data_IF_347706916259
#
_entry.id   IF_347706916259
#
_cell.length_a   1.000
_cell.length_b   1.000
_cell.length_c   1.000
_cell.angle_alpha   90.00
_cell.angle_beta   90.00
_cell.angle_gamma   90.00
#
_symmetry.space_group_name_H-M   'P 1'
#
loop_
_entity.id
_entity.type
_entity.pdbx_description
1 polymer ?
#
# COMPACT_ATOMS: atom_id res chain seq x y z
N UNK A 1 4.53 42.53 23.09
CA UNK A 1 4.05 41.31 22.61
C UNK A 1 3.39 41.89 21.42
N UNK A 2 3.68 41.37 20.32
CA UNK A 2 2.29 41.31 19.36
C UNK A 2 1.56 40.64 19.09
N UNK A 3 0.09 41.01 19.18
CA UNK A 3 -0.89 40.23 18.73
C UNK A 3 -0.84 38.79 17.31
N UNK A 4 -1.28 37.84 18.29
CA UNK A 4 -0.69 36.80 17.07
C UNK A 4 -1.88 36.27 16.09
N UNK A 5 -2.85 37.26 15.69
CA UNK A 5 -3.81 36.96 14.50
C UNK A 5 -3.80 37.66 13.79
N UNK A 6 -2.94 38.84 12.82
CA UNK A 6 -2.73 39.47 11.92
C UNK A 6 -1.79 38.81 11.17
N UNK A 7 -2.19 38.97 9.66
CA UNK A 7 -1.24 38.22 8.55
C UNK A 7 -0.88 40.22 7.89
N UNK A 8 0.31 40.51 8.44
CA UNK A 8 0.61 42.02 8.01
C UNK A 8 1.68 41.55 6.89
N UNK A 9 0.56 41.89 5.74
CA UNK A 9 1.65 42.39 4.65
C UNK A 9 1.58 43.71 4.00
N UNK A 10 2.64 44.21 5.05
CA UNK A 10 2.64 45.63 4.74
C UNK A 10 3.73 45.55 3.40
N UNK A 11 2.84 45.68 2.24
CA UNK A 11 3.91 46.53 0.98
C UNK A 11 4.84 48.37 1.81
N UNK A 12 5.91 48.10 0.82
CA UNK A 12 6.66 49.34 0.76
C UNK A 12 5.92 50.49 1.10
N UNK A 13 7.08 51.60 1.57
CA UNK A 13 6.50 53.08 2.35
C UNK A 13 5.62 54.02 1.60
N UNK A 14 4.94 53.27 0.68
CA UNK A 14 4.25 54.71 -0.17
C UNK A 14 2.98 54.28 -0.94
N UNK A 15 2.17 52.78 -0.13
CA UNK A 15 1.19 52.64 -0.44
C UNK A 15 0.02 52.21 1.25
N UNK A 16 -1.40 52.51 1.14
CA UNK A 16 -1.84 52.47 2.57
C UNK A 16 -1.66 50.80 3.52
N UNK A 17 -1.46 51.15 4.44
CA UNK A 17 -0.92 50.21 5.20
C UNK A 17 -2.18 49.52 5.30
N UNK A 18 -2.29 48.22 4.52
CA UNK A 18 -3.51 47.61 4.48
C UNK A 18 -3.08 46.15 5.34
N UNK A 19 -3.88 46.00 6.26
CA UNK A 19 -4.02 44.28 7.22
C UNK A 19 -5.05 43.44 7.11
N UNK A 20 -4.14 42.41 6.87
CA UNK A 20 -5.52 41.35 6.89
C UNK A 20 -5.93 40.70 8.59
N UNK A 21 -7.09 40.75 8.38
CA UNK A 21 -7.68 39.89 9.30
C UNK A 21 -8.56 38.78 9.60
N UNK A 22 -9.10 38.38 10.13
CA UNK A 22 -10.52 37.34 9.99
C UNK A 22 -11.82 38.12 9.73
N UNK A 23 -12.38 38.20 9.30
CA UNK A 23 -14.05 39.10 9.10
C UNK A 23 -14.40 39.26 10.64
N UNK A 24 -14.62 40.58 10.98
CA UNK A 24 -15.48 40.94 11.92
C UNK A 24 -13.69 40.99 13.47
N UNK A 25 -12.86 40.98 13.05
CA UNK A 25 -11.70 40.83 13.96
C UNK A 25 -11.68 39.55 14.99
N UNK A 26 -12.23 38.33 13.78
CA UNK A 26 -12.33 36.75 14.59
C UNK A 26 -11.36 36.73 15.00
N UNK A 27 -10.88 36.17 15.86
CA UNK A 27 -9.50 35.55 16.66
C UNK A 27 -8.25 36.79 16.77
N UNK A 28 -8.56 38.08 16.20
CA UNK A 28 -8.43 38.90 17.44
C UNK A 28 -8.32 39.29 18.73
N UNK A 29 -7.90 40.05 19.32
CA UNK A 29 -7.69 40.87 20.73
C UNK A 29 -8.88 41.42 20.51
N UNK A 30 -9.68 41.68 21.42
CA UNK A 30 -10.48 42.55 22.20
C UNK A 30 -10.47 43.86 22.02
N UNK A 31 -9.36 44.64 22.20
CA UNK A 31 -8.51 45.96 21.84
C UNK A 31 -9.18 46.52 20.15
N UNK A 32 -9.00 45.35 19.16
CA UNK A 32 -9.69 45.74 18.00
C UNK A 32 -10.88 45.55 17.34
N UNK A 33 -11.83 44.82 18.04
CA UNK A 33 -13.20 44.35 18.38
C UNK A 33 -13.42 45.86 18.79
N UNK A 34 -13.43 46.21 19.74
CA UNK A 34 -13.88 46.92 20.41
C UNK A 34 -13.51 48.70 19.89
N UNK A 35 -12.65 48.43 19.32
CA UNK A 35 -12.24 49.59 18.59
C UNK A 35 -12.99 50.54 17.11
N UNK A 36 -13.98 49.71 16.78
CA UNK A 36 -14.77 49.93 15.43
C UNK A 36 -16.30 48.77 15.95
N UNK A 37 -17.34 49.77 16.14
CA UNK A 37 -18.87 49.82 16.41
C UNK A 37 -19.38 48.83 15.36
N UNK A 38 -19.94 47.78 15.65
CA UNK A 38 -20.52 46.52 14.35
C UNK A 38 -19.75 45.71 14.21
N UNK A 39 -18.93 45.28 14.86
CA UNK A 39 -17.98 43.64 14.83
C UNK A 39 -18.69 43.23 15.95
N UNK A 40 -19.12 42.29 15.03
CA UNK A 40 -19.64 40.69 15.66
C UNK A 40 -19.23 39.68 14.93
N UNK A 41 -18.08 38.85 15.72
CA UNK A 41 -17.12 38.01 15.34
C UNK A 41 -18.57 36.44 15.50
N UNK A 42 -17.91 35.55 14.11
CA UNK A 42 -19.12 34.39 14.72
C UNK A 42 -18.14 33.40 13.87
N UNK A 43 -18.04 32.38 14.72
CA UNK A 43 -16.96 31.37 14.36
C UNK A 43 -17.63 30.67 12.77
N UNK A 44 -18.84 30.46 12.88
CA UNK A 44 -19.15 29.52 11.88
C UNK A 44 -19.57 30.64 10.79
N UNK A 45 -19.84 31.49 10.66
CA UNK A 45 -19.58 32.61 9.51
C UNK A 45 -18.44 33.33 8.61
N UNK A 46 -17.41 33.06 9.63
CA UNK A 46 -16.37 34.09 9.83
C UNK A 46 -15.04 33.31 10.23
N UNK A 47 -14.79 32.16 10.09
CA UNK A 47 -13.91 30.80 9.76
C UNK A 47 -13.35 30.19 8.88
N UNK A 48 -11.99 30.56 8.51
CA UNK A 48 -11.76 29.92 7.15
C UNK A 48 -11.70 28.45 7.53
N UNK A 49 -12.05 27.91 6.88
CA UNK A 49 -11.54 26.37 6.53
C UNK A 49 -12.08 25.79 5.41
N UNK A 50 -11.19 24.25 5.39
CA UNK A 50 -11.30 23.68 4.03
C UNK A 50 -11.07 21.76 4.89
N UNK A 51 -12.52 21.69 4.36
CA UNK A 51 -12.86 20.30 4.22
C UNK A 51 -12.27 19.25 3.44
N UNK A 52 -11.86 18.11 3.40
CA UNK A 52 -11.15 17.49 2.69
C UNK A 52 -11.26 15.99 2.64
N UNK A 53 -11.27 15.45 1.89
CA UNK A 53 -12.12 13.88 1.62
C UNK A 53 -10.43 12.93 1.90
N UNK A 54 -10.25 12.24 3.18
CA UNK A 54 -9.05 11.77 3.57
C UNK A 54 -8.03 10.73 2.52
N UNK A 55 -9.30 9.99 1.86
CA UNK A 55 -8.71 8.96 0.92
C UNK A 55 -7.97 9.97 -0.13
N UNK A 56 -8.28 10.59 -0.73
CA UNK A 56 -8.18 11.32 -2.25
C UNK A 56 -7.57 12.57 -1.71
N UNK A 57 -7.26 13.30 -0.93
CA UNK A 57 -7.21 14.72 -0.70
C UNK A 57 -8.26 15.57 -1.23
N UNK A 58 -9.24 15.47 -1.92
CA UNK A 58 -10.41 16.27 -3.05
C UNK A 58 -10.56 17.38 -1.78
N UNK A 59 -11.10 18.33 -1.99
CA UNK A 59 -11.18 19.53 -1.07
C UNK A 59 -12.80 19.42 -1.75
N UNK A 60 -13.88 19.17 -0.58
CA UNK A 60 -15.46 18.92 -1.04
C UNK A 60 -15.74 20.11 -0.61
N UNK A 61 -15.35 20.65 0.62
CA UNK A 61 -16.05 22.36 0.99
C UNK A 61 -14.82 22.85 1.41
N UNK A 62 -15.23 24.29 1.30
CA UNK A 62 -14.32 25.35 1.99
C UNK A 62 -15.07 26.31 1.99
N UNK A 63 -14.61 27.50 2.95
CA UNK A 63 -14.39 29.21 2.71
C UNK A 63 -13.28 29.75 2.77
N UNK A 64 -12.95 30.49 2.36
CA UNK A 64 -12.02 31.28 2.12
C UNK A 64 -12.53 32.93 2.37
N UNK A 65 -11.98 33.46 3.55
CA UNK A 65 -12.57 34.91 3.98
C UNK A 65 -11.40 35.64 4.76
N UNK A 66 -11.67 36.85 4.05
CA UNK A 66 -10.31 37.67 4.41
C UNK A 66 -10.93 39.39 4.39
N UNK A 67 -10.41 40.01 5.62
CA UNK A 67 -10.73 41.16 6.20
C UNK A 67 -10.07 42.45 5.58
N UNK A 68 -10.20 43.10 4.88
CA UNK A 68 -9.39 44.31 4.45
C UNK A 68 -9.31 45.45 5.85
N UNK A 69 -8.31 45.78 6.33
CA UNK A 69 -8.23 46.48 7.39
C UNK A 69 -7.10 47.81 7.09
N UNK A 70 -7.52 49.09 6.88
CA UNK A 70 -6.34 50.50 7.43
C UNK A 70 -6.15 50.87 8.93
N UNK A 71 -5.01 51.17 8.70
CA UNK A 71 -4.57 51.76 10.17
C UNK A 71 -4.38 53.14 9.84
N UNK A 72 -6.21 53.58 10.34
CA UNK A 72 -6.31 54.86 10.66
C UNK A 72 -5.32 55.52 12.04
N UNK A 73 -5.17 56.90 11.70
CA UNK A 73 -4.11 57.62 12.90
C UNK A 73 -4.79 59.12 12.63
N UNK A 74 -4.12 59.97 13.22
CA UNK A 74 -4.28 61.42 13.01
C UNK A 74 -3.18 61.65 12.06
N UNK A 75 -3.50 62.57 10.78
CA UNK A 75 -2.33 63.14 10.16
C UNK A 75 -2.23 64.44 10.53
N UNK A 76 -0.85 64.86 10.65
CA UNK A 76 -0.74 66.15 10.85
C UNK A 76 -0.73 67.03 9.53
N UNK A 77 -1.58 67.90 9.38
CA UNK A 77 -1.46 68.80 7.84
C UNK A 77 -3.07 68.26 7.94
N UNK A 78 -3.83 67.12 7.87
CA UNK A 78 -5.22 67.34 7.69
C UNK A 78 -6.23 67.17 8.73
N UNK A 79 -7.04 68.54 8.98
CA UNK A 79 -7.64 68.36 10.20
C UNK A 79 -8.76 67.76 10.39
N UNK A 80 -9.34 67.18 9.60
CA UNK A 80 -10.52 65.95 9.56
C UNK A 80 -10.00 64.79 10.14
N UNK A 81 -8.77 64.28 10.02
CA UNK A 81 -8.24 63.47 10.69
C UNK A 81 -7.65 63.28 12.01
N UNK A 82 -7.86 64.62 12.36
CA UNK A 82 -7.53 64.45 13.92
C UNK A 82 -8.62 64.71 15.20
N UNK A 83 -9.71 63.94 14.90
CA UNK A 83 -10.48 63.61 15.79
C UNK A 83 -10.06 61.84 15.86
N UNK A 84 -9.82 61.59 15.06
CA UNK A 84 -9.69 59.92 14.54
C UNK A 84 -8.63 59.56 16.24
N UNK A 85 -9.03 58.27 16.63
CA UNK A 85 -8.29 57.52 17.56
C UNK A 85 -7.53 56.63 16.38
N UNK A 86 -6.36 56.69 17.37
CA UNK A 86 -5.48 55.61 16.39
C UNK A 86 -5.71 53.43 16.23
N UNK A 87 -6.41 53.61 15.38
CA UNK A 87 -6.99 52.30 15.44
C UNK A 87 -7.47 51.73 13.93
N UNK A 88 -7.82 49.91 14.19
CA UNK A 88 -7.78 49.27 12.78
C UNK A 88 -9.41 49.79 12.16
N UNK A 89 -9.46 49.92 11.24
CA UNK A 89 -10.56 50.43 10.50
C UNK A 89 -10.59 48.99 9.31
N UNK A 90 -11.77 48.48 9.12
CA UNK A 90 -12.47 47.57 8.82
C UNK A 90 -12.76 48.10 7.00
N UNK A 91 -12.68 48.06 5.80
CA UNK A 91 -13.20 48.46 5.05
C UNK A 91 -13.67 47.72 4.33
N UNK A 92 -13.83 46.61 3.99
CA UNK A 92 -14.12 45.50 3.06
C UNK A 92 -14.38 44.04 3.59
N UNK A 93 -14.76 43.07 3.91
CA UNK A 93 -14.50 41.67 3.54
C UNK A 93 -14.59 40.74 2.48
N UNK A 94 -14.40 39.90 2.22
CA UNK A 94 -14.69 39.12 1.47
C UNK A 94 -15.20 37.80 1.73
N UNK A 95 -15.91 37.03 0.86
CA UNK A 95 -16.05 35.75 1.03
C UNK A 95 -16.31 34.75 -0.34
N UNK A 96 -15.15 33.81 -0.21
CA UNK A 96 -15.03 33.04 -0.86
C UNK A 96 -15.51 31.23 -1.00
N UNK A 97 -16.96 31.08 -1.11
CA UNK A 97 -16.99 29.73 -0.55
C UNK A 97 -16.99 28.62 -1.98
N UNK A 98 -16.38 27.66 -1.57
CA UNK A 98 -16.43 26.39 -2.92
C UNK A 98 -17.49 25.34 -2.06
N UNK A 99 -18.71 24.98 -2.80
CA UNK A 99 -19.17 23.52 -2.33
C UNK A 99 -19.42 22.54 -3.47
N UNK A 100 -18.58 21.71 -3.45
CA UNK A 100 -18.80 20.39 -4.78
C UNK A 100 -20.25 19.62 -4.72
N UNK A 101 -21.01 20.00 -5.70
CA UNK A 101 -21.96 19.53 -5.69
C UNK A 101 -21.89 17.61 -5.12
N UNK A 102 -22.83 17.42 -4.86
CA UNK A 102 -23.03 16.01 -4.56
C UNK A 102 -23.19 14.66 -5.53
N UNK A 103 -23.33 15.18 -6.70
CA UNK A 103 -23.21 14.54 -8.11
C UNK A 103 -21.63 14.02 -8.35
N UNK A 104 -20.90 15.32 -7.93
CA UNK A 104 -19.46 15.16 -8.49
C UNK A 104 -18.50 14.82 -7.63
N UNK A 105 -19.14 14.59 -6.12
CA UNK A 105 -18.56 13.82 -4.68
C UNK A 105 -19.15 12.37 -5.00
N UNK A 106 -20.10 11.76 -5.53
CA UNK A 106 -20.49 10.25 -5.60
C UNK A 106 -19.92 9.98 -6.99
N UNK A 107 -19.61 10.65 -8.40
CA UNK A 107 -19.06 10.66 -9.34
C UNK A 107 -17.13 10.00 -8.75
N UNK A 108 -16.75 10.94 -8.07
CA UNK A 108 -15.25 11.39 -7.74
C UNK A 108 -14.84 10.02 -6.32
N UNK A 109 -15.90 9.61 -5.60
CA UNK A 109 -15.43 8.74 -4.65
C UNK A 109 -15.79 7.25 -5.07
N UNK A 110 -16.64 7.08 -5.71
CA UNK A 110 -17.14 6.03 -6.91
C UNK A 110 -15.75 5.91 -7.33
N UNK A 111 -15.22 6.44 -8.34
CA UNK A 111 -14.21 5.80 -9.50
C UNK A 111 -12.66 5.79 -8.41
N UNK A 112 -12.93 6.58 -7.34
CA UNK A 112 -11.47 6.46 -6.39
C UNK A 112 -11.24 5.36 -5.57
N UNK A 113 -12.87 5.41 -4.61
CA UNK A 113 -12.83 4.38 -3.26
C UNK A 113 -13.04 2.60 -4.07
N UNK A 114 -13.59 2.78 -5.65
CA UNK A 114 -14.22 1.86 -5.78
C UNK A 114 -12.29 1.38 -6.42
N UNK A 115 -11.52 1.99 -7.32
CA UNK A 115 -10.31 1.31 -7.27
C UNK A 115 -9.07 1.01 -6.10
N UNK A 116 -9.36 2.19 -4.88
CA UNK A 116 -8.64 1.30 -3.83
C UNK A 116 -9.37 0.19 -3.33
N UNK A 117 -10.66 -0.02 -3.19
CA UNK A 117 -11.03 -1.22 -2.36
C UNK A 117 -10.92 -1.99 -3.20
N UNK A 118 -10.71 -2.18 -4.88
CA UNK A 118 -10.64 -3.68 -5.51
C UNK A 118 -9.21 -4.18 -5.62
N UNK A 119 -7.96 -2.78 -4.96
CA UNK A 119 -6.50 -3.18 -4.26
C UNK A 119 -6.47 -3.99 -3.20
N UNK A 120 -7.42 -3.62 -2.13
CA UNK A 120 -7.51 -4.20 -0.84
C UNK A 120 -7.73 -5.95 -0.76
N UNK A 121 -9.16 -5.90 -1.68
CA UNK A 121 -9.31 -7.35 -2.39
C UNK A 121 -8.31 -8.20 -2.86
N UNK A 122 -7.89 -7.82 -4.03
CA UNK A 122 -6.88 -8.16 -4.59
C UNK A 122 -5.86 -9.05 -4.51
N UNK A 123 -4.63 -7.96 -3.38
CA UNK A 123 -3.60 -8.03 -2.91
C UNK A 123 -4.22 -9.47 -2.29
N UNK A 124 -4.78 -9.61 -1.08
CA UNK A 124 -4.56 -10.72 -0.21
C UNK A 124 -5.26 -11.66 -0.58
N UNK A 125 -6.19 -11.77 -1.61
CA UNK A 125 -6.56 -12.95 -2.97
C UNK A 125 -5.02 -13.68 -3.44
N UNK A 126 -4.46 -13.05 -3.87
CA UNK A 126 -3.38 -13.05 -4.76
C UNK A 126 -2.77 -13.87 -3.72
N UNK A 127 -2.09 -13.63 -2.37
CA UNK A 127 -1.14 -14.27 -1.74
C UNK A 127 -1.96 -14.92 -1.25
N UNK A 128 -3.48 -15.14 -0.32
CA UNK A 128 -3.87 -16.46 -0.92
C UNK A 128 -3.59 -17.56 -1.11
N UNK A 129 -3.71 -17.18 -2.67
CA UNK A 129 -3.67 -17.91 -3.57
C UNK A 129 -2.28 -18.72 -3.61
N UNK A 130 -0.98 -17.57 -3.65
CA UNK A 130 0.33 -17.93 -3.88
C UNK A 130 0.64 -18.72 -2.74
N UNK A 131 0.33 -18.54 -1.41
CA UNK A 131 0.73 -19.62 -0.47
C UNK A 131 -0.24 -20.85 -0.49
N UNK A 132 -1.39 -20.98 -1.00
CA UNK A 132 -2.04 -22.44 -1.22
C UNK A 132 -0.93 -23.17 -2.33
N UNK A 133 -0.87 -22.23 -3.30
CA UNK A 133 0.48 -23.75 -4.94
C UNK A 133 1.25 -24.11 -4.18
N UNK A 134 2.02 -23.02 -3.13
CA UNK A 134 3.25 -23.28 -1.91
C UNK A 134 3.17 -24.59 -1.14
N UNK A 135 1.90 -24.88 -0.58
CA UNK A 135 1.26 -25.56 0.40
C UNK A 135 1.47 -27.17 -0.13
N UNK A 136 0.62 -27.09 -1.23
CA UNK A 136 0.33 -28.13 -2.46
C UNK A 136 1.65 -28.04 -2.91
N UNK A 137 2.51 -27.76 -3.61
CA UNK A 137 3.79 -27.67 -4.29
C UNK A 137 4.69 -28.72 -2.77
N UNK A 138 4.68 -28.35 -1.75
CA UNK A 138 5.39 -29.20 -0.51
C UNK A 138 5.10 -30.32 -0.14
N UNK A 139 3.43 -30.20 -0.03
CA UNK A 139 2.76 -31.31 -0.11
C UNK A 139 3.25 -32.46 -1.18
N UNK A 140 3.58 -32.32 -2.06
CA UNK A 140 3.48 -33.41 -3.20
C UNK A 140 4.99 -33.48 -3.17
N UNK A 141 6.05 -32.67 -3.16
CA UNK A 141 7.54 -33.54 -3.31
C UNK A 141 8.16 -34.21 -1.65
N UNK A 142 7.36 -33.63 -0.54
CA UNK A 142 7.09 -34.69 0.54
C UNK A 142 6.81 -35.97 0.53
N UNK A 143 5.58 -35.85 -0.08
CA UNK A 143 4.80 -37.53 -0.58
C UNK A 143 5.79 -38.00 -1.42
N UNK A 144 6.27 -37.75 -2.14
CA UNK A 144 6.99 -37.93 -3.30
C UNK A 144 8.51 -38.72 -2.38
N UNK A 145 9.07 -38.09 -2.03
CA UNK A 145 10.21 -38.28 -1.13
C UNK A 145 9.75 -39.66 -0.08
N UNK A 146 8.86 -39.58 0.52
CA UNK A 146 8.43 -40.77 1.25
C UNK A 146 8.22 -41.68 0.59
N UNK A 147 7.11 -41.61 -0.41
CA UNK A 147 7.26 -42.70 -1.37
C UNK A 147 8.63 -43.40 -1.97
N UNK A 148 9.80 -42.50 -2.17
CA UNK A 148 10.57 -43.18 -2.66
C UNK A 148 11.28 -43.44 -1.61
N UNK A 149 11.42 -43.15 -0.22
CA UNK A 149 12.01 -43.56 0.78
C UNK A 149 11.93 -45.36 1.17
N UNK A 150 10.42 -45.34 0.89
CA UNK A 150 9.77 -46.65 1.29
C UNK A 150 10.15 -47.60 -0.21
N UNK A 151 10.05 -47.31 -1.17
CA UNK A 151 10.61 -48.17 -2.33
C UNK A 151 12.20 -48.24 -2.34
N UNK A 152 13.03 -47.65 -1.95
CA UNK A 152 13.92 -48.29 -1.95
C UNK A 152 13.79 -49.43 -0.41
N UNK A 153 13.70 -48.76 0.64
CA UNK A 153 13.60 -50.26 1.55
C UNK A 153 13.04 -51.19 1.47
N UNK A 154 12.23 -51.20 0.51
CA UNK A 154 11.48 -52.59 0.46
C UNK A 154 12.67 -53.53 -1.04
N UNK A 155 13.28 -52.52 -1.92
CA UNK A 155 13.94 -53.50 -2.82
C UNK A 155 15.58 -53.99 -1.96
N UNK A 156 15.72 -52.81 -0.89
CA UNK A 156 16.83 -53.65 0.20
C UNK A 156 16.41 -54.88 1.12
N UNK A 157 15.06 -54.83 1.27
CA UNK A 157 14.79 -55.93 2.14
C UNK A 157 14.61 -57.05 1.08
N UNK A 158 14.11 -56.90 -0.69
CA UNK A 158 14.42 -58.13 -0.88
C UNK A 158 15.32 -58.62 -1.46
N UNK A 159 16.19 -57.76 -1.50
CA UNK A 159 18.12 -58.06 -2.08
C UNK A 159 18.62 -58.89 -0.67
N UNK A 160 17.70 -58.74 0.29
CA UNK A 160 18.37 -59.29 1.79
C UNK A 160 17.46 -60.66 1.70
N UNK A 161 17.06 -61.37 0.70
CA UNK A 161 16.04 -62.47 1.75
C UNK A 161 16.59 -63.68 1.07
N UNK A 162 16.92 -65.13 1.66
CA UNK A 162 18.06 -66.04 1.40
C UNK A 162 17.21 -66.82 0.43
N UNK A 163 17.90 -67.21 -1.12
CA UNK A 163 17.46 -67.86 -1.70
C UNK A 163 16.93 -69.44 -1.74
N UNK A 164 15.81 -70.02 -2.27
CA UNK A 164 15.96 -71.44 -1.15
C UNK A 164 16.96 -72.32 -1.58
N UNK A 165 17.69 -72.94 -0.22
CA UNK A 165 18.60 -73.68 -0.29
C UNK A 165 18.27 -74.79 -1.24
N UNK A 166 19.05 -75.52 -2.14
CA UNK A 166 19.00 -76.83 -3.21
C UNK A 166 19.40 -77.89 -2.20
N UNK A 167 18.83 -78.84 -1.68
CA UNK A 167 19.13 -79.74 -0.66
C UNK A 167 19.93 -81.08 -1.47
N UNK A 168 21.03 -81.14 -1.17
CA UNK A 168 22.26 -82.18 -2.25
C UNK A 168 21.95 -83.17 -1.74
N UNK A 169 21.08 -84.39 -2.59
CA UNK A 169 21.22 -85.78 -1.81
C UNK A 169 22.11 -86.40 -2.79
N UNK A 170 23.05 -87.33 -1.42
CA UNK A 170 24.04 -87.95 -2.06
C UNK A 170 23.62 -89.37 -3.28
N UNK A 171 24.44 -88.99 -4.02
CA UNK A 171 24.24 -89.95 -5.23
C UNK A 171 24.92 -91.41 -4.37
N UNK A 172 24.66 -92.61 -5.11
CA UNK A 172 25.40 -94.13 -5.05
C UNK A 172 26.29 -94.32 -6.05
N UNK A 173 27.59 -94.68 -5.04
CA UNK A 173 28.80 -95.11 -5.40
C UNK A 173 28.27 -96.43 -6.63
N UNK A 174 28.62 -96.67 -7.82
CA UNK A 174 28.59 -97.78 -8.48
C UNK A 174 29.75 -97.91 -9.18
N UNK A 175 30.58 -99.04 -8.88
CA UNK A 175 31.03 -100.01 -9.38
C UNK A 175 31.54 -99.89 -11.04
N UNK A 176 33.24 -100.31 -11.28
CA UNK A 176 33.77 -99.90 -12.78
C UNK A 176 34.55 -101.82 -12.83
N UNK A 177 33.58 -102.24 -13.90
CA UNK A 177 34.33 -103.34 -14.76
C UNK A 177 33.65 -102.88 -16.37
N UNK A 178 34.72 -103.54 -17.55
CA UNK A 178 35.62 -102.87 -18.21
C UNK A 178 35.41 -103.03 -19.85
N UNK A 179 36.01 -102.48 -20.30
CA UNK A 179 36.47 -101.87 -21.82
C UNK A 179 36.19 -103.28 -22.70
N UNK A 180 35.54 -102.85 -24.10
CA UNK A 180 35.77 -102.89 -25.00
C UNK A 180 35.85 -101.86 -26.12
N UNK A 181 36.62 -102.01 -27.09
CA UNK A 181 37.58 -101.33 -28.56
C UNK A 181 37.32 -102.26 -29.32
N UNK A 182 37.48 -101.76 -31.08
CA UNK A 182 36.62 -101.15 -31.56
C UNK A 182 36.44 -101.43 -32.69
N UNK A 183 35.75 -100.30 -33.93
CA UNK A 183 35.74 -100.37 -35.45
C UNK A 183 34.89 -99.28 -35.80
N UNK A 184 35.19 -99.23 -37.21
CA UNK A 184 36.66 -98.75 -38.25
C UNK A 184 36.41 -97.22 -38.56
N UNK A 185 37.46 -96.57 -39.05
CA UNK A 185 37.42 -95.27 -39.26
C UNK A 185 36.78 -95.36 -41.25
N UNK A 186 36.25 -94.57 -41.59
CA UNK A 186 36.11 -94.55 -43.60
C UNK A 186 37.01 -92.70 -43.67
N UNK A 187 37.74 -92.83 -44.65
CA UNK A 187 38.35 -92.09 -45.38
C UNK A 187 38.17 -91.38 -46.29
N UNK A 188 38.16 -90.41 -46.47
CA UNK A 188 38.05 -89.26 -47.58
C UNK A 188 38.18 -88.00 -46.81
N UNK A 189 39.57 -87.33 -46.85
CA UNK A 189 40.69 -87.15 -48.47
C UNK A 189 39.98 -85.75 -49.18
N UNK A 190 40.81 -84.99 -49.24
CA UNK A 190 40.78 -84.10 -50.48
C UNK A 190 40.22 -82.48 -49.84
N UNK A 191 40.87 -81.93 -49.17
CA UNK A 191 42.46 -81.27 -50.32
C UNK A 191 42.00 -80.13 -51.18
N UNK A 192 42.95 -78.73 -51.20
CA UNK A 192 42.99 -77.68 -51.47
C UNK A 192 41.96 -76.78 -52.25
N UNK A 193 42.05 -75.62 -52.60
CA UNK A 193 43.26 -74.65 -52.48
C UNK A 193 43.20 -73.26 -52.09
#
# INVERSE_FOLDING_TARGET
MKPTSFFDISLPPRGAFLVLSYPHFLFADNIYRNSVVGMWPDEDKHKIFVDIEPNTGTPIRGAKRAQFNIFARPVSGIPATQTFRTSLVPILWVDESIILPDEFVEELTGRLLHSLRLVDIFIPVIIAACCLVLLLGTGLTIRAFLVRKSIKKTEAVLDTKPQPEVETRPEPETQIEPRSQPEPRLIENGATK
#
